data_IF_153166265018
#
_entry.id   IF_153166265018
#
_cell.length_a   1.000
_cell.length_b   1.000
_cell.length_c   1.000
_cell.angle_alpha   90.00
_cell.angle_beta   90.00
_cell.angle_gamma   90.00
#
_symmetry.space_group_name_H-M   'P 1'
#
loop_
_entity.id
_entity.type
_entity.pdbx_description
1 polymer ?
#
# COMPACT_ATOMS: atom_id res chain seq x y z
N UNK A 1 0.12 6.75 -5.12
CA UNK A 1 0.66 6.14 -5.90
C UNK A 1 2.20 6.49 -6.45
N UNK A 2 2.69 5.74 -7.10
CA UNK A 2 3.76 6.61 -7.98
C UNK A 2 5.21 7.20 -6.81
N UNK A 3 4.36 6.98 -5.44
CA UNK A 3 5.88 7.49 -4.45
C UNK A 3 7.00 6.62 -4.29
N UNK A 4 7.25 5.47 -4.86
CA UNK A 4 7.99 4.04 -4.40
C UNK A 4 7.96 3.99 -3.42
N UNK A 5 7.32 4.03 -2.34
CA UNK A 5 6.84 3.47 -1.49
C UNK A 5 6.92 1.77 -1.30
N UNK A 6 6.38 1.05 -1.62
CA UNK A 6 6.64 -0.08 -1.94
C UNK A 6 7.67 -0.76 -2.15
N UNK A 7 8.45 -0.11 -3.06
CA UNK A 7 9.59 -0.62 -3.46
C UNK A 7 10.76 -0.48 -2.58
N UNK A 8 10.33 1.00 -2.31
CA UNK A 8 11.53 1.70 -1.07
C UNK A 8 11.45 0.66 0.58
N UNK A 9 10.33 0.59 0.72
CA UNK A 9 9.59 -0.38 2.01
C UNK A 9 10.45 -1.63 1.79
N UNK A 10 9.66 -2.41 1.11
CA UNK A 10 10.44 -3.69 0.48
C UNK A 10 12.26 -4.00 0.27
N UNK A 11 12.64 -2.85 -0.60
CA UNK A 11 13.87 -2.77 -0.05
C UNK A 11 14.82 -2.71 1.62
N UNK A 12 14.04 -1.70 2.28
CA UNK A 12 14.53 -1.56 3.38
C UNK A 12 14.23 -2.66 3.92
N UNK A 13 13.35 -3.52 4.31
CA UNK A 13 12.82 -4.95 5.10
C UNK A 13 13.33 -5.80 5.15
N UNK A 14 14.29 -6.49 3.63
CA UNK A 14 15.20 -6.85 2.90
C UNK A 14 16.45 -6.64 3.65
N UNK A 15 17.12 -5.25 4.14
CA UNK A 15 18.28 -5.16 4.51
C UNK A 15 18.55 -5.48 5.69
N UNK A 16 17.08 -5.08 6.40
CA UNK A 16 16.67 -4.97 8.19
C UNK A 16 16.55 -6.48 8.62
N UNK A 17 16.20 -7.19 7.31
CA UNK A 17 15.76 -8.88 7.85
C UNK A 17 14.40 -8.70 8.55
N UNK A 18 13.29 -7.76 7.95
CA UNK A 18 11.98 -7.11 8.50
C UNK A 18 11.08 -8.16 7.62
N UNK A 19 9.85 -8.45 7.92
CA UNK A 19 8.89 -8.88 7.11
C UNK A 19 8.10 -7.38 6.11
N UNK A 20 8.06 -7.80 4.98
CA UNK A 20 7.20 -6.41 4.14
C UNK A 20 6.09 -6.74 4.24
N UNK A 21 5.12 -5.74 4.21
CA UNK A 21 3.68 -6.24 4.11
C UNK A 21 3.43 -5.13 3.66
N UNK A 22 3.08 -5.20 2.20
CA UNK A 22 1.76 -4.67 1.00
C UNK A 22 0.68 -4.67 1.40
N UNK A 23 -0.10 -3.80 2.68
CA UNK A 23 -1.83 -3.43 3.20
C UNK A 23 -2.46 -3.20 1.44
N UNK A 24 -1.87 -2.66 0.50
CA UNK A 24 -2.48 -2.07 -0.65
C UNK A 24 -2.73 -3.41 -1.28
N UNK A 25 -1.74 -4.78 -1.29
CA UNK A 25 -1.79 -5.99 -1.82
C UNK A 25 -3.03 -6.75 -1.11
N UNK A 26 -3.34 -6.50 -0.43
CA UNK A 26 -4.38 -7.22 0.45
C UNK A 26 -5.84 -7.08 0.04
N UNK A 27 -6.22 -5.29 0.17
CA UNK A 27 -7.22 -4.58 -0.42
C UNK A 27 -7.38 -5.05 -1.93
N UNK A 28 -6.28 -4.87 -2.95
CA UNK A 28 -6.17 -5.58 -4.19
C UNK A 28 -6.70 -7.05 -4.50
N UNK A 29 -6.93 -8.19 -3.24
CA UNK A 29 -6.79 -9.17 -3.23
C UNK A 29 -8.55 -9.56 -3.05
N UNK A 30 -9.01 -8.68 -2.23
CA UNK A 30 -10.82 -8.62 -1.70
C UNK A 30 -11.66 -7.84 -3.25
N UNK A 31 -11.03 -7.07 -3.69
CA UNK A 31 -11.43 -6.50 -4.96
C UNK A 31 -11.29 -7.77 -6.39
N UNK A 32 -10.03 -8.42 -6.11
CA UNK A 32 -9.67 -9.86 -7.02
C UNK A 32 -10.74 -10.54 -7.08
N UNK A 33 -11.04 -11.01 -5.67
CA UNK A 33 -12.40 -12.06 -5.27
C UNK A 33 -13.34 -11.72 -5.67
N UNK A 34 -14.17 -10.55 -5.12
CA UNK A 34 -15.27 -10.53 -5.98
C UNK A 34 -15.41 -10.38 -7.60
N UNK A 35 -14.26 -10.15 -8.30
CA UNK A 35 -14.63 -10.15 -9.67
C UNK A 35 -14.13 -11.55 -10.03
N UNK A 36 -13.70 -12.60 -9.31
CA UNK A 36 -13.40 -13.80 -9.60
C UNK A 36 -14.95 -15.08 -9.09
N UNK A 37 -15.56 -14.07 -8.27
CA UNK A 37 -17.17 -14.64 -7.83
C UNK A 37 -18.19 -14.40 -9.10
N UNK A 38 -17.76 -13.59 -9.66
CA UNK A 38 -19.14 -12.83 -11.00
C UNK A 38 -19.60 -11.73 -10.27
N UNK A 39 -19.21 -10.84 -9.37
CA UNK A 39 -20.31 -9.70 -8.51
C UNK A 39 -19.52 -8.41 -8.63
N UNK A 40 -19.82 -7.26 -8.82
CA UNK A 40 -19.48 -6.14 -8.83
C UNK A 40 -18.74 -5.87 -7.59
N UNK A 41 -17.69 -5.70 -7.49
CA UNK A 41 -16.36 -4.92 -6.07
C UNK A 41 -17.11 -3.88 -5.77
N UNK A 42 -18.23 -3.59 -6.19
CA UNK A 42 -18.37 -2.06 -5.55
C UNK A 42 -20.36 -1.94 -4.78
N UNK A 43 -20.37 -3.52 -4.83
CA UNK A 43 -21.28 -3.91 -4.34
C UNK A 43 -21.01 -3.90 -2.67
N UNK A 44 -21.13 -2.91 -1.92
CA UNK A 44 -20.52 -3.05 -0.87
C UNK A 44 -21.56 -4.21 0.42
N UNK A 45 -22.52 -4.20 -0.05
CA UNK A 45 -23.41 -5.22 1.18
C UNK A 45 -22.64 -6.71 0.66
N UNK A 46 -22.69 -7.01 -0.85
CA UNK A 46 -22.46 -8.12 -1.00
C UNK A 46 -21.07 -8.64 -0.63
N UNK A 47 -20.18 -7.92 -1.10
CA UNK A 47 -19.30 -8.07 -0.44
C UNK A 47 -18.40 -8.08 0.84
N UNK A 48 -19.19 -7.48 1.55
CA UNK A 48 -19.03 -7.49 3.39
C UNK A 48 -19.42 -8.66 3.49
N UNK A 49 -20.68 -9.02 3.24
CA UNK A 49 -21.24 -10.82 3.28
C UNK A 49 -20.32 -11.55 2.99
N UNK A 50 -19.73 -11.54 1.56
CA UNK A 50 -18.48 -12.42 1.41
C UNK A 50 -16.72 -12.45 2.14
N UNK A 51 -16.90 -11.20 3.19
CA UNK A 51 -15.37 -11.22 3.63
C UNK A 51 -15.34 -12.71 4.79
N UNK A 52 -16.32 -13.13 5.40
CA UNK A 52 -15.87 -14.61 5.67
C UNK A 52 -15.39 -15.77 5.08
N UNK A 53 -15.30 -15.99 3.49
CA UNK A 53 -15.05 -16.70 2.75
C UNK A 53 -13.59 -16.14 2.53
N UNK A 54 -13.28 -15.03 2.80
CA UNK A 54 -11.95 -14.71 2.16
C UNK A 54 -10.47 -15.28 2.83
N UNK A 55 -9.67 -16.08 2.64
CA UNK A 55 -8.40 -15.95 3.31
C UNK A 55 -7.16 -15.60 2.30
N UNK A 56 -6.55 -14.45 3.35
CA UNK A 56 -5.56 -14.25 2.39
C UNK A 56 -4.06 -14.76 3.66
N UNK A 57 -3.30 -14.89 2.59
CA UNK A 57 -1.59 -15.00 3.10
C UNK A 57 -0.91 -14.32 2.30
N UNK A 58 -0.06 -14.08 3.31
CA UNK A 58 1.61 -13.18 2.60
C UNK A 58 2.84 -14.31 3.09
N UNK A 59 3.36 -14.73 2.19
CA UNK A 59 4.88 -15.16 2.19
C UNK A 59 5.94 -13.84 2.36
N UNK A 60 7.26 -14.60 2.94
CA UNK A 60 8.50 -13.57 2.92
C UNK A 60 9.09 -13.23 1.65
N UNK A 61 8.29 -13.69 0.17
CA UNK A 61 9.05 -13.43 -0.93
C UNK A 61 8.02 -12.75 -1.57
N UNK A 62 7.40 -12.30 -1.17
CA UNK A 62 6.35 -10.62 -1.33
C UNK A 62 5.05 -11.52 -2.45
N UNK A 63 4.58 -12.80 -2.00
CA UNK A 63 3.58 -13.57 -2.73
C UNK A 63 2.28 -13.07 -1.76
N UNK A 64 1.23 -13.38 -2.42
CA UNK A 64 0.43 -12.96 -2.21
C UNK A 64 -1.33 -14.28 -2.56
N UNK A 65 -1.50 -14.86 -1.74
CA UNK A 65 -2.60 -15.85 -1.98
C UNK A 65 -3.78 -16.00 -1.44
N UNK A 66 -4.71 -15.58 -2.14
CA UNK A 66 -6.07 -15.74 -1.72
C UNK A 66 -6.74 -16.97 -2.05
N UNK A 67 -7.28 -17.74 -0.86
CA UNK A 67 -7.71 -19.02 -0.86
C UNK A 67 -6.87 -19.79 -1.64
N UNK A 68 -5.85 -19.99 -0.78
CA UNK A 68 -4.32 -20.54 -1.49
C UNK A 68 -4.15 -20.50 -2.80
N UNK A 69 -4.59 -19.88 -3.49
CA UNK A 69 -4.43 -19.74 -5.01
C UNK A 69 -3.41 -18.37 -5.04
N UNK A 70 -2.04 -18.32 -5.43
CA UNK A 70 -1.31 -17.51 -5.39
C UNK A 70 -1.92 -16.53 -7.36
N UNK A 71 -1.69 -15.29 -6.21
CA UNK A 71 -2.72 -13.89 -7.19
C UNK A 71 -1.60 -12.58 -7.15
N UNK A 72 -0.50 -12.78 -6.68
CA UNK A 72 0.53 -12.04 -6.76
C UNK A 72 0.63 -11.17 -8.00
N UNK A 73 0.49 -11.89 -9.48
CA UNK A 73 0.33 -10.73 -10.99
C UNK A 73 -1.06 -10.66 -10.42
N UNK A 74 -2.05 -11.49 -10.72
CA UNK A 74 -3.42 -10.86 -10.55
C UNK A 74 -3.73 -9.45 -10.57
N UNK A 75 -3.57 -9.58 -9.06
CA UNK A 75 -3.98 -8.06 -8.31
C UNK A 75 -3.23 -6.93 -8.41
N UNK A 76 -2.35 -7.07 -9.33
CA UNK A 76 -1.11 -5.87 -10.11
C UNK A 76 -2.11 -5.10 -11.63
N UNK A 77 -3.05 -5.92 -11.46
CA UNK A 77 -3.79 -5.62 -13.46
C UNK A 77 -3.93 -4.04 -12.75
N UNK A 78 -4.56 -3.21 -13.96
CA UNK A 78 -4.66 -1.60 -14.03
C UNK A 78 -6.04 -1.69 -13.48
N UNK A 79 -6.94 -2.91 -14.10
CA UNK A 79 -8.46 -2.94 -13.31
C UNK A 79 -8.82 -3.17 -12.36
N UNK A 80 -8.13 -3.70 -11.65
CA UNK A 80 -7.96 -4.19 -10.11
C UNK A 80 -7.41 -3.39 -9.60
N UNK A 81 -6.75 -2.66 -9.69
CA UNK A 81 -6.08 -0.99 -9.05
C UNK A 81 -6.87 -0.06 -8.85
N UNK A 82 -7.48 0.04 -10.21
CA UNK A 82 -8.49 1.33 -10.16
C UNK A 82 -10.03 0.93 -9.56
N UNK A 83 -10.40 -0.25 -9.38
CA UNK A 83 -11.66 -0.47 -8.52
C UNK A 83 -10.90 -0.81 -6.88
N UNK A 84 -10.16 -1.02 -6.84
CA UNK A 84 -9.66 -1.10 -5.12
C UNK A 84 -9.54 0.48 -4.72
N UNK A 85 -9.19 1.34 -5.19
CA UNK A 85 -9.47 2.59 -4.12
C UNK A 85 -11.31 2.83 -3.45
N UNK A 86 -12.04 2.84 -4.48
CA UNK A 86 -13.19 3.11 -3.59
C UNK A 86 -13.67 1.70 -2.36
N UNK A 87 -13.30 0.80 -2.92
CA UNK A 87 -13.21 -0.70 -2.21
C UNK A 87 -12.99 -0.41 -0.88
N UNK A 88 -11.42 0.63 -1.06
CA UNK A 88 -10.80 0.10 0.68
C UNK A 88 -11.75 1.22 1.09
N UNK A 89 -12.75 2.05 0.72
CA UNK A 89 -13.36 3.10 1.63
C UNK A 89 -14.29 2.28 2.40
N UNK A 90 -14.55 0.76 2.14
CA UNK A 90 -15.99 0.52 2.97
C UNK A 90 -15.59 -0.30 4.35
N UNK A 91 -16.34 0.32 5.45
CA UNK A 91 -15.81 0.13 6.64
C UNK A 91 -15.95 -1.17 6.90
N UNK A 92 -16.63 -2.45 7.02
CA UNK A 92 -16.36 -4.06 6.77
C UNK A 92 -14.53 -4.47 6.30
N UNK A 93 -15.04 -4.03 4.63
CA UNK A 93 -13.70 -4.58 4.03
C UNK A 93 -11.94 -3.92 5.02
N UNK A 94 -12.27 -2.52 5.52
CA UNK A 94 -11.07 -1.99 6.45
C UNK A 94 -11.20 -2.70 7.95
N UNK A 95 -12.26 -3.14 8.19
CA UNK A 95 -12.40 -3.76 10.06
C UNK A 95 -12.03 -5.56 9.37
N UNK A 96 -11.93 -5.92 8.79
CA UNK A 96 -11.43 -7.55 8.16
C UNK A 96 -9.95 -7.40 7.85
N UNK A 97 -9.03 -6.31 7.23
CA UNK A 97 -8.20 -6.37 6.74
C UNK A 97 -7.48 -5.97 7.58
N UNK A 98 -7.81 -4.62 8.87
CA UNK A 98 -7.18 -3.95 9.38
C UNK A 98 -6.68 -4.90 10.92
N UNK A 99 -7.74 -5.94 11.33
CA UNK A 99 -7.44 -7.41 12.03
C UNK A 99 -6.54 -8.35 11.23
N UNK A 100 -6.39 -8.45 10.01
CA UNK A 100 -5.56 -9.01 9.82
C UNK A 100 -4.27 -8.74 9.76
N UNK A 101 -3.92 -7.52 9.21
CA UNK A 101 -3.05 -6.61 9.36
C UNK A 101 -2.06 -6.15 10.74
N UNK A 102 -2.96 -6.39 11.70
CA UNK A 102 -2.42 -5.86 13.28
C UNK A 102 -2.27 -7.52 13.91
N UNK A 103 -2.55 -8.62 13.45
CA UNK A 103 -2.01 -9.92 13.75
C UNK A 103 -0.74 -10.54 13.05
N UNK A 104 -0.73 -9.93 12.09
CA UNK A 104 0.54 -10.07 10.89
C UNK A 104 2.20 -9.29 12.08
N UNK A 105 1.36 -8.12 12.59
CA UNK A 105 2.86 -7.01 13.21
C UNK A 105 2.78 -7.52 14.49
N UNK A 106 1.56 -8.38 15.21
CA UNK A 106 2.25 -8.63 16.57
C UNK A 106 3.26 -10.20 16.63
N UNK A 107 3.01 -10.84 16.04
CA UNK A 107 4.00 -11.65 15.29
C UNK A 107 5.65 -11.69 14.84
N UNK A 108 5.67 -10.75 14.21
CA UNK A 108 6.87 -10.16 13.68
C UNK A 108 7.31 -9.15 13.79
N UNK A 109 8.65 -8.30 13.58
CA UNK A 109 9.44 -7.61 13.47
C UNK A 109 8.79 -6.77 11.85
N UNK A 110 7.82 -6.05 11.31
CA UNK A 110 7.62 -5.79 10.33
C UNK A 110 7.76 -4.42 9.74
N UNK A 111 7.64 -4.48 8.18
CA UNK A 111 7.76 -2.88 7.60
C UNK A 111 6.39 -3.11 6.90
N UNK A 112 5.27 -2.21 7.22
CA UNK A 112 4.26 -2.37 6.69
C UNK A 112 4.17 -1.15 5.78
N UNK A 113 3.88 -0.75 4.57
CA UNK A 113 3.19 0.22 3.79
C UNK A 113 1.51 0.37 3.18
N UNK A 114 1.09 1.59 3.36
CA UNK A 114 0.03 1.49 3.19
C UNK A 114 -0.34 3.26 3.86
N UNK A 115 -1.83 3.94 3.71
CA UNK A 115 -2.04 4.83 3.56
C UNK A 115 -2.44 5.60 4.86
N UNK A 116 -2.61 4.80 6.25
CA UNK A 116 -3.33 5.19 7.25
C UNK A 116 -2.61 4.19 8.27
N UNK A 117 -1.37 3.75 8.07
CA UNK A 117 -0.86 2.58 9.11
C UNK A 117 -0.03 3.58 9.90
N UNK A 118 0.23 4.62 10.07
CA UNK A 118 1.23 5.43 11.34
C UNK A 118 -0.38 5.77 12.59
N UNK A 119 -1.75 6.80 11.78
CA UNK A 119 -2.55 6.51 12.18
C UNK A 119 -3.58 5.88 12.70
N UNK A 120 -3.98 5.08 11.75
CA UNK A 120 -4.87 3.78 12.55
C UNK A 120 -4.30 2.25 12.71
N UNK A 121 -3.89 1.56 11.94
CA UNK A 121 -3.54 0.26 11.76
C UNK A 121 -2.70 0.13 12.69
N UNK A 122 -1.24 0.76 12.73
CA UNK A 122 -0.48 0.54 14.13
C UNK A 122 -0.06 2.09 14.20
N UNK A 123 -0.72 2.32 15.48
CA UNK A 123 -1.05 3.99 15.86
C UNK A 123 0.00 3.77 17.04
N UNK A 124 0.63 2.74 17.64
CA UNK A 124 2.08 2.85 18.38
C UNK A 124 3.43 2.44 17.38
N UNK A 125 2.90 2.66 16.55
CA UNK A 125 4.74 1.40 15.93
C UNK A 125 5.59 2.74 16.12
N UNK A 126 7.14 1.84 16.49
CA UNK A 126 7.98 2.62 17.20
C UNK A 126 8.60 3.52 16.25
N UNK A 127 8.80 3.38 15.03
CA UNK A 127 9.02 4.70 13.78
C UNK A 127 7.99 4.31 13.09
N UNK A 128 7.53 5.58 12.91
CA UNK A 128 6.32 5.96 11.34
C UNK A 128 7.27 7.47 10.20
N UNK A 129 6.82 6.72 9.08
CA UNK A 129 7.69 7.65 8.17
C UNK A 129 6.46 7.97 7.13
N UNK A 130 6.40 9.03 7.24
CA UNK A 130 5.49 10.00 6.19
C UNK A 130 6.08 10.51 4.61
N UNK A 131 6.12 9.05 3.69
CA UNK A 131 6.99 9.65 2.64
C UNK A 131 5.93 10.37 1.43
N UNK A 132 6.50 11.13 0.68
CA UNK A 132 5.76 12.52 -0.24
C UNK A 132 6.68 12.90 -1.16
N UNK A 133 6.28 12.53 -2.32
CA UNK A 133 6.66 13.61 -3.64
C UNK A 133 5.41 13.61 -4.43
N UNK A 134 6.34 14.28 -4.88
CA UNK A 134 5.03 15.63 -5.95
C UNK A 134 4.81 14.66 -6.24
N UNK A 135 2.94 15.28 -6.98
CA UNK A 135 1.84 14.20 -8.03
C UNK A 135 2.64 14.22 -9.44
N UNK A 136 3.45 15.54 -9.94
CA UNK A 136 4.35 14.89 -11.27
C UNK A 136 5.88 14.46 -11.46
N UNK A 137 6.18 14.56 -9.94
CA UNK A 137 7.45 13.73 -9.69
C UNK A 137 6.62 11.75 -9.99
N UNK A 138 5.86 11.89 -9.16
CA UNK A 138 5.18 10.11 -9.40
C UNK A 138 4.35 10.31 -10.62
N UNK A 139 3.82 10.99 -11.53
CA UNK A 139 3.53 10.87 -13.04
C UNK A 139 4.48 10.15 -13.70
N UNK A 140 5.67 11.04 -13.61
CA UNK A 140 6.89 10.69 -14.28
C UNK A 140 7.54 9.59 -13.93
N UNK A 141 7.40 9.29 -12.77
CA UNK A 141 7.85 7.55 -12.49
C UNK A 141 7.57 6.81 -12.89
N UNK A 142 5.81 6.56 -12.67
CA UNK A 142 4.59 6.22 -13.48
C UNK A 142 4.78 5.87 -14.96
N UNK A 143 5.05 6.97 -15.78
CA UNK A 143 5.36 7.16 -17.07
C UNK A 143 6.42 6.04 -17.53
N UNK A 144 7.24 6.02 -17.24
CA UNK A 144 8.73 5.49 -17.09
C UNK A 144 8.37 4.19 -16.90
N UNK A 145 7.96 3.49 -16.00
CA UNK A 145 7.28 1.91 -15.78
C UNK A 145 6.24 1.80 -16.72
N UNK A 146 5.61 2.60 -17.05
CA UNK A 146 4.39 1.83 -18.21
C UNK A 146 5.48 1.65 -19.67
N UNK A 147 6.13 2.76 -19.77
CA UNK A 147 7.00 3.03 -21.17
C UNK A 147 8.61 1.64 -20.81
N UNK A 148 8.93 1.31 -20.15
CA UNK A 148 9.62 -0.15 -20.10
C UNK A 148 8.50 -1.40 -20.18
N UNK A 149 7.30 -1.12 -19.73
CA UNK A 149 6.20 -2.57 -19.90
C UNK A 149 6.23 -2.36 -21.63
N UNK A 150 6.17 -1.38 -22.28
CA UNK A 150 6.29 -1.29 -23.98
C UNK A 150 4.67 -0.64 -24.33
N UNK A 151 4.16 0.12 -23.53
CA UNK A 151 2.82 0.90 -23.25
C UNK A 151 3.58 2.33 -23.28
N UNK A 152 2.23 3.23 -24.11
CA UNK A 152 3.18 4.49 -24.86
C UNK A 152 1.28 5.32 -23.31
N UNK A 153 1.93 5.86 -22.17
CA UNK A 153 0.72 6.61 -21.51
C UNK A 153 1.14 7.83 -21.62
N UNK A 154 -0.36 8.95 -21.62
CA UNK A 154 -0.94 10.03 -21.56
C UNK A 154 -0.47 10.95 -20.04
N UNK A 155 0.95 11.25 -20.39
CA UNK A 155 1.61 12.32 -18.88
C UNK A 155 0.41 12.91 -18.19
N UNK A 156 -0.73 13.42 -18.98
CA UNK A 156 -1.77 14.03 -18.06
C UNK A 156 -2.65 13.23 -17.86
N UNK A 157 -2.92 12.49 -18.23
CA UNK A 157 -3.86 11.32 -17.80
C UNK A 157 -3.60 10.47 -16.49
N UNK A 158 -2.17 10.32 -16.27
CA UNK A 158 -1.51 9.82 -15.15
C UNK A 158 -1.44 10.59 -14.02
N UNK A 159 -0.90 11.50 -14.30
CA UNK A 159 -1.10 13.07 -13.21
C UNK A 159 -2.39 13.07 -12.60
N UNK A 160 -3.33 13.24 -13.90
CA UNK A 160 -4.91 13.80 -13.37
C UNK A 160 -5.13 12.32 -12.22
N UNK A 161 -4.60 11.18 -12.71
CA UNK A 161 -5.31 10.03 -12.04
C UNK A 161 -5.03 9.70 -10.80
N UNK A 162 -3.48 10.01 -10.14
CA UNK A 162 -2.71 10.36 -9.32
C UNK A 162 -3.44 11.67 -8.40
N UNK A 163 -3.78 12.59 -8.90
CA UNK A 163 -4.36 13.32 -8.11
C UNK A 163 -5.81 13.49 -7.53
N UNK A 164 -6.51 12.53 -8.22
CA UNK A 164 -7.97 12.42 -8.01
C UNK A 164 -7.41 10.74 -7.26
N UNK A 165 -6.92 10.12 -7.03
CA UNK A 165 -6.49 9.44 -6.13
C UNK A 165 -6.54 9.52 -4.66
N UNK A 166 -5.20 10.61 -4.21
CA UNK A 166 -4.60 11.31 -3.76
C UNK A 166 -6.13 12.24 -2.72
N UNK A 167 -6.89 12.58 -3.76
CA UNK A 167 -7.98 13.51 -3.08
C UNK A 167 -8.70 12.68 -2.39
N UNK A 168 -9.28 11.45 -2.88
CA UNK A 168 -10.28 10.43 -2.31
C UNK A 168 -9.61 9.89 -1.00
N UNK A 169 -8.51 9.36 -1.11
CA UNK A 169 -7.54 8.97 0.14
C UNK A 169 -7.69 9.62 0.86
N UNK A 170 -7.47 11.17 0.66
CA UNK A 170 -7.08 11.86 1.89
C UNK A 170 -8.55 12.33 2.36
N UNK A 171 -9.64 13.05 1.73
CA UNK A 171 -11.15 12.89 2.30
C UNK A 171 -11.35 12.11 2.45
N UNK A 172 -11.79 10.72 2.15
CA UNK A 172 -12.89 9.69 2.88
C UNK A 172 -13.07 9.95 4.10
N UNK A 173 -14.41 9.75 4.56
CA UNK A 173 -14.82 9.81 5.87
C UNK A 173 -14.37 9.11 6.91
N UNK A 174 -13.81 7.27 6.54
CA UNK A 174 -13.22 6.71 7.35
C UNK A 174 -11.81 6.34 6.92
N UNK A 175 -10.77 7.11 7.98
CA UNK A 175 -8.98 6.61 8.26
C UNK A 175 -8.53 7.72 7.22
N UNK A 176 -9.02 8.88 7.07
CA UNK A 176 -8.05 9.40 5.60
C UNK A 176 -6.60 9.40 6.06
N UNK A 177 -6.12 9.79 4.58
CA UNK A 177 -4.43 9.46 4.33
C UNK A 177 -4.13 10.87 5.17
N UNK A 178 -3.27 10.50 6.04
CA UNK A 178 -3.25 11.95 6.61
C UNK A 178 -1.58 11.85 7.84
N UNK A 179 -0.82 12.51 7.73
CA UNK A 179 0.29 12.20 8.74
C UNK A 179 0.12 12.03 9.74
N UNK A 180 0.47 11.00 10.60
CA UNK A 180 0.51 11.02 12.27
C UNK A 180 1.48 12.18 12.67
N UNK A 181 1.38 12.47 14.01
CA UNK A 181 1.93 13.51 14.85
C UNK A 181 3.33 13.04 15.01
N UNK A 182 3.14 12.06 15.32
CA UNK A 182 5.07 11.60 15.79
C UNK A 182 5.79 10.95 14.27
N UNK A 183 5.02 10.57 12.62
CA UNK A 183 5.41 10.17 12.22
C UNK A 183 6.89 11.57 11.05
N UNK A 184 7.81 10.89 10.85
CA UNK A 184 8.66 11.71 10.23
C UNK A 184 8.17 11.89 9.11
N UNK A 185 8.58 12.94 8.04
CA UNK A 185 8.32 13.44 6.55
C UNK A 185 9.37 12.94 6.47
N UNK A 186 9.73 12.31 5.24
CA UNK A 186 10.37 12.02 3.85
C UNK A 186 10.39 12.25 2.47
N UNK A 187 10.26 14.12 2.16
CA UNK A 187 10.39 13.89 1.17
C UNK A 187 11.09 13.33 -0.15
N UNK A 188 10.75 12.59 -0.93
CA UNK A 188 11.82 11.96 -2.30
C UNK A 188 11.23 12.70 -3.98
N UNK A 189 10.82 13.50 -4.11
CA UNK A 189 10.70 13.98 -4.70
C UNK A 189 11.67 14.29 -5.71
N UNK A 190 13.36 14.40 -5.60
CA UNK A 190 14.57 15.08 -6.06
C UNK A 190 14.97 13.54 -5.49
N UNK A 191 14.36 12.32 -5.40
CA UNK A 191 15.65 10.91 -5.06
C UNK A 191 15.11 10.39 -6.27
N UNK A 192 16.30 9.90 -6.56
CA UNK A 192 16.26 8.20 -7.15
C UNK A 192 15.92 7.21 -6.24
N UNK A 193 15.96 5.93 -6.96
CA UNK A 193 14.81 5.04 -6.10
C UNK A 193 16.03 4.44 -5.17
N UNK A 194 17.49 3.88 -5.45
CA UNK A 194 18.60 3.97 -4.20
C UNK A 194 18.68 5.18 -3.42
N UNK A 195 19.09 6.22 -4.07
CA UNK A 195 18.82 7.69 -2.20
C UNK A 195 17.78 7.41 -1.53
N UNK A 196 16.47 7.03 -2.09
CA UNK A 196 15.33 6.90 -1.30
C UNK A 196 15.24 6.23 -0.09
N UNK A 197 15.98 4.66 -0.77
CA UNK A 197 16.74 3.76 0.20
C UNK A 197 17.10 3.56 1.00
N UNK A 198 18.26 4.40 0.48
CA UNK A 198 19.52 5.02 1.44
C UNK A 198 18.84 5.50 2.35
N UNK A 199 18.33 6.90 2.63
CA UNK A 199 17.55 7.90 3.08
C UNK A 199 16.64 7.34 4.32
N UNK A 200 15.93 6.30 3.57
CA UNK A 200 15.10 5.30 4.34
C UNK A 200 15.83 4.36 5.61
N UNK A 201 16.44 3.65 5.37
CA UNK A 201 17.43 2.50 5.84
C UNK A 201 18.11 3.31 7.21
N UNK A 202 18.64 4.40 6.89
CA UNK A 202 19.55 5.52 7.96
C UNK A 202 18.75 5.65 9.27
N UNK A 203 17.12 6.71 7.95
CA UNK A 203 16.38 7.23 9.11
C UNK A 203 15.95 5.84 10.28
N UNK A 204 15.79 4.74 9.46
CA UNK A 204 15.27 3.82 11.02
C UNK A 204 16.20 3.52 11.79
N UNK A 205 17.66 3.42 10.85
CA UNK A 205 18.77 2.83 12.14
C UNK A 205 18.90 3.90 13.19
N UNK A 206 19.25 5.43 12.90
CA UNK A 206 18.79 6.52 13.78
C UNK A 206 18.17 5.81 14.42
N UNK A 207 16.83 6.11 14.23
CA UNK A 207 16.18 6.02 15.36
C UNK A 207 15.67 4.53 16.24
N UNK A 208 16.46 3.68 15.85
CA UNK A 208 16.56 2.24 16.51
C UNK A 208 17.53 2.73 17.65
N UNK A 209 18.42 3.27 17.32
CA UNK A 209 19.68 3.68 18.25
C UNK A 209 19.54 4.58 19.09
N UNK A 210 18.31 5.40 18.74
CA UNK A 210 17.80 6.93 19.96
C UNK A 210 16.77 5.30 20.92
N UNK A 211 16.20 4.25 20.09
CA UNK A 211 15.13 3.46 21.16
C UNK A 211 16.02 2.71 22.46
N UNK A 212 17.36 2.56 22.09
CA UNK A 212 17.83 1.18 23.23
C UNK A 212 18.36 2.14 24.20
#
# INVERSE_FOLDING_TARGET
AGAGKSTVAKAVAKKLGYIYIDTGAMYRAVTLYAIKKGFDPLDENKLSSALKDIDIKLDSEDHVYLNGEDVSHAIRENQISKLTSPVSAFPEVRKFLVAKQREFATAHNVIMDGRDIGTNVLPHAQIKIFMVATPECRAMRRVKEFQEKGENPVYESILQEIKDRDYRDSHRALNPMVKAEDAIELDTSNMNLEQGIEATTNLIKDKLEELK
#
